data_IF_247033447460
#
_entry.id   IF_247033447460
#
_cell.length_a   1.000
_cell.length_b   1.000
_cell.length_c   1.000
_cell.angle_alpha   90.00
_cell.angle_beta   90.00
_cell.angle_gamma   90.00
#
_symmetry.space_group_name_H-M   'P 1'
#
loop_
_entity.id
_entity.type
_entity.pdbx_description
1 polymer ?
#
# COMPACT_ATOMS: atom_id res chain seq x y z
N UNK A 1 44.29 4.30 5.63
CA UNK A 1 42.69 4.53 5.68
C UNK A 1 41.59 3.88 4.71
N UNK A 2 41.11 3.01 4.93
CA UNK A 2 40.39 2.04 4.34
C UNK A 2 38.71 3.05 4.27
N UNK A 3 38.27 3.10 2.76
CA UNK A 3 37.23 3.59 2.38
C UNK A 3 35.70 3.06 2.82
N UNK A 4 34.80 3.43 3.83
CA UNK A 4 33.55 3.32 4.44
C UNK A 4 32.98 3.03 3.37
N UNK A 5 32.79 1.86 2.98
CA UNK A 5 31.61 0.70 2.04
C UNK A 5 30.00 1.51 2.52
N UNK A 6 29.19 2.44 1.68
CA UNK A 6 28.25 2.80 1.61
C UNK A 6 27.35 1.29 1.88
N UNK A 7 26.69 1.28 3.22
CA UNK A 7 25.92 0.19 3.25
C UNK A 7 24.49 0.77 2.47
N UNK A 8 24.19 0.09 1.24
CA UNK A 8 22.80 0.14 0.79
C UNK A 8 22.04 -0.01 2.13
N UNK A 9 21.51 0.94 2.73
CA UNK A 9 20.01 0.84 3.62
C UNK A 9 18.95 -0.12 2.94
N UNK A 10 18.92 -1.32 3.00
CA UNK A 10 17.97 -2.02 3.04
C UNK A 10 16.99 -1.61 3.46
N UNK A 11 16.67 -0.35 2.52
CA UNK A 11 14.98 0.17 3.19
C UNK A 11 13.79 -0.82 2.82
N UNK A 12 13.50 -0.86 3.71
CA UNK A 12 12.19 -1.76 3.03
C UNK A 12 11.33 -0.86 2.00
N UNK A 13 10.65 -1.03 1.16
CA UNK A 13 9.76 0.43 0.72
C UNK A 13 8.42 0.46 1.04
N UNK A 14 8.08 1.88 1.39
CA UNK A 14 6.72 1.93 2.33
C UNK A 14 5.59 1.76 1.58
N UNK A 15 4.85 1.54 1.48
CA UNK A 15 3.34 1.76 1.14
C UNK A 15 2.36 2.77 1.36
N UNK A 16 1.36 3.38 0.69
CA UNK A 16 0.09 3.74 1.24
C UNK A 16 -0.90 3.38 0.42
N UNK A 17 -2.13 2.46 1.12
CA UNK A 17 -2.84 2.54 0.23
C UNK A 17 -4.09 3.33 1.02
N UNK A 18 -5.05 4.03 -0.73
CA UNK A 18 -5.77 5.12 -0.08
C UNK A 18 -7.25 4.48 -1.17
N UNK A 19 -7.82 4.34 -0.14
CA UNK A 19 -9.40 3.68 -0.66
C UNK A 19 -10.36 4.71 -1.30
N UNK A 20 -10.60 4.93 -2.66
CA UNK A 20 -11.15 6.29 -3.30
C UNK A 20 -12.79 5.40 -3.68
N UNK A 21 -13.51 5.69 -2.45
CA UNK A 21 -14.61 4.67 -2.57
C UNK A 21 -15.35 5.46 -3.84
N UNK A 22 -15.37 7.08 -4.38
CA UNK A 22 -16.54 7.17 -5.38
C UNK A 22 -15.98 6.92 -6.52
N UNK A 23 -14.56 6.31 -6.57
CA UNK A 23 -13.95 5.93 -7.66
C UNK A 23 -14.13 4.21 -8.05
N UNK A 24 -14.24 3.44 -6.79
CA UNK A 24 -14.44 2.09 -6.59
C UNK A 24 -13.05 1.48 -6.90
N UNK A 25 -12.23 2.32 -6.38
CA UNK A 25 -10.83 1.98 -5.99
C UNK A 25 -10.18 1.71 -5.35
N UNK A 26 -8.79 0.98 -4.95
CA UNK A 26 -7.72 1.64 -4.21
C UNK A 26 -6.58 1.93 -5.00
N UNK A 27 -5.90 3.07 -4.39
CA UNK A 27 -4.79 3.59 -5.32
C UNK A 27 -3.78 3.24 -4.08
N UNK A 28 -2.94 2.42 -4.43
CA UNK A 28 -0.86 2.14 -3.84
C UNK A 28 0.08 3.09 -4.36
N UNK A 29 0.53 3.36 -3.68
CA UNK A 29 1.70 4.66 -3.66
C UNK A 29 3.01 4.35 -3.05
N UNK A 30 3.54 4.38 -3.49
CA UNK A 30 5.24 4.12 -2.91
C UNK A 30 5.84 5.45 -2.00
N UNK A 31 6.06 5.50 -1.10
CA UNK A 31 6.61 6.40 0.00
C UNK A 31 8.09 6.39 -0.35
N UNK A 32 8.56 7.93 -0.48
CA UNK A 32 10.25 7.64 -0.01
C UNK A 32 10.36 8.29 1.77
N UNK A 33 11.00 6.77 1.83
CA UNK A 33 11.04 7.32 3.49
C UNK A 33 11.79 8.35 4.29
N UNK A 34 12.56 8.97 3.18
CA UNK A 34 13.61 9.86 3.84
C UNK A 34 12.98 11.46 3.37
N UNK A 35 12.10 11.41 2.63
CA UNK A 35 11.10 12.63 2.08
C UNK A 35 9.70 12.74 2.20
N UNK A 36 9.40 12.00 2.26
CA UNK A 36 7.84 11.16 2.45
C UNK A 36 7.48 11.71 0.73
N UNK A 37 8.01 11.59 -0.23
CA UNK A 37 7.51 12.02 -1.45
C UNK A 37 6.93 10.64 -1.78
N UNK A 38 5.66 10.96 -2.22
CA UNK A 38 4.42 9.75 -2.74
C UNK A 38 4.51 9.79 -3.78
N UNK A 39 4.82 8.09 -4.68
CA UNK A 39 4.66 7.86 -5.86
C UNK A 39 4.03 6.67 -6.36
N UNK A 40 2.56 7.30 -7.31
CA UNK A 40 1.79 6.38 -7.62
C UNK A 40 2.78 4.81 -8.29
N UNK A 41 1.96 4.04 -7.54
CA UNK A 41 2.19 2.84 -8.23
C UNK A 41 1.37 2.13 -8.96
N UNK A 42 -0.08 1.68 -8.64
CA UNK A 42 -0.42 1.50 -9.11
C UNK A 42 -2.26 1.33 -8.77
N UNK A 43 -3.12 0.93 -9.28
CA UNK A 43 -4.87 1.22 -8.84
C UNK A 43 -5.66 -0.48 -9.15
N UNK A 44 -6.04 -0.59 -7.71
CA UNK A 44 -6.84 -2.29 -7.76
C UNK A 44 -8.35 -1.65 -7.56
N UNK A 45 -9.06 -1.87 -8.80
CA UNK A 45 -10.83 -1.67 -8.76
C UNK A 45 -11.16 -2.42 -7.50
N UNK A 46 -11.96 -1.71 -6.22
CA UNK A 46 -12.83 -2.42 -5.66
C UNK A 46 -14.28 -1.85 -5.68
N UNK A 47 -15.01 -3.01 -6.17
CA UNK A 47 -16.72 -2.32 -6.48
C UNK A 47 -17.13 -2.46 -5.09
N UNK A 48 -18.13 -1.19 -4.95
CA UNK A 48 -18.87 -1.64 -4.02
C UNK A 48 -18.35 -0.10 -3.17
N UNK A 49 -17.77 0.73 -3.42
CA UNK A 49 -17.64 1.55 -2.36
C UNK A 49 -16.64 1.20 -1.06
N UNK A 50 -14.97 1.35 -1.48
CA UNK A 50 -14.13 0.64 -0.96
C UNK A 50 -14.00 2.05 0.07
N UNK A 51 -14.24 1.54 1.66
CA UNK A 51 -13.91 2.97 2.71
C UNK A 51 -13.06 2.50 3.88
N UNK A 52 -13.17 1.46 4.74
CA UNK A 52 -12.19 1.25 5.61
C UNK A 52 -11.11 0.01 5.23
N UNK A 53 -9.74 0.77 5.55
CA UNK A 53 -8.50 -0.54 5.28
C UNK A 53 -8.06 -0.76 6.54
N UNK A 54 -7.90 -1.91 6.84
CA UNK A 54 -7.10 -2.93 7.73
C UNK A 54 -5.54 -3.77 6.89
N UNK A 55 -3.82 -3.35 7.45
CA UNK A 55 -3.42 -4.86 7.04
C UNK A 55 -3.34 -5.26 8.27
N UNK A 56 -2.94 -6.46 7.89
CA UNK A 56 -2.57 -7.55 8.71
C UNK A 56 -1.32 -7.54 9.36
N UNK A 57 -1.39 -7.56 10.83
CA UNK A 57 0.13 -7.70 11.43
C UNK A 57 1.47 -8.09 11.36
N UNK A 58 1.26 -9.12 10.03
CA UNK A 58 2.51 -9.68 9.54
C UNK A 58 2.47 -9.05 8.15
N UNK A 59 1.90 -8.15 7.95
CA UNK A 59 1.74 -7.28 6.53
C UNK A 59 1.64 -7.91 5.39
N UNK A 60 1.32 -9.31 5.40
CA UNK A 60 1.05 -9.83 4.28
C UNK A 60 -0.41 -10.14 3.40
N UNK A 61 -1.87 -9.37 4.04
CA UNK A 61 -2.67 -8.72 3.51
C UNK A 61 -3.04 -7.63 3.82
N UNK A 62 -3.83 -6.74 2.92
CA UNK A 62 -4.76 -5.85 2.88
C UNK A 62 -6.24 -6.23 2.49
N UNK A 63 -7.13 -5.78 3.69
CA UNK A 63 -8.44 -5.95 3.76
C UNK A 63 -9.17 -4.71 3.52
N UNK A 64 -9.87 -4.43 2.70
CA UNK A 64 -10.90 -3.41 2.01
C UNK A 64 -12.28 -4.05 2.55
N UNK A 65 -13.22 -2.89 3.64
CA UNK A 65 -14.46 -3.04 3.45
C UNK A 65 -14.93 -1.98 2.83
N UNK A 66 -16.19 -2.45 1.91
CA UNK A 66 -17.41 -2.12 0.98
C UNK A 66 -18.46 -1.24 2.16
N UNK A 67 -18.84 0.41 2.20
CA UNK A 67 -19.64 0.30 2.36
C UNK A 67 -21.50 0.56 1.30
N UNK A 68 -20.85 0.67 0.24
CA UNK A 68 -21.75 1.04 -0.76
C UNK A 68 -22.68 -0.58 -0.71
N UNK A 69 -21.76 -1.75 -0.88
CA UNK A 69 -22.23 -2.83 -1.02
C UNK A 69 -21.85 -3.38 0.33
N UNK A 70 -22.40 -4.82 1.23
CA UNK A 70 -22.23 -5.28 2.38
C UNK A 70 -20.77 -6.41 2.15
N UNK A 71 -19.90 -6.13 1.52
CA UNK A 71 -18.42 -6.45 1.07
C UNK A 71 -17.25 -6.73 1.77
N UNK A 72 -16.36 -7.55 1.76
CA UNK A 72 -14.95 -7.53 2.73
C UNK A 72 -13.99 -8.11 1.34
N UNK A 73 -13.09 -7.21 1.00
CA UNK A 73 -12.10 -7.76 -0.33
C UNK A 73 -10.70 -8.14 0.85
N UNK A 74 -10.02 -9.08 0.13
CA UNK A 74 -8.67 -9.23 0.79
C UNK A 74 -7.61 -9.34 -0.63
N UNK A 75 -6.35 -8.95 -0.17
CA UNK A 75 -5.36 -8.30 -1.01
C UNK A 75 -4.50 -9.32 -0.74
N UNK A 76 -3.46 -9.60 -1.18
CA UNK A 76 -1.94 -9.99 -0.76
C UNK A 76 -1.27 -8.96 -1.42
N UNK A 77 -0.31 -8.57 -0.08
CA UNK A 77 0.55 -7.61 -0.64
C UNK A 77 1.97 -8.31 -0.32
N UNK A 78 2.55 -7.69 -1.99
CA UNK A 78 3.84 -8.49 -1.98
C UNK A 78 4.42 -7.03 -1.56
N UNK A 79 5.67 -7.68 -0.85
CA UNK A 79 6.21 -7.12 0.00
C UNK A 79 7.70 -6.11 -1.11
N UNK A 80 7.83 -6.63 -2.33
CA UNK A 80 8.48 -5.52 -3.19
C UNK A 80 7.94 -4.83 -4.14
N UNK A 81 7.11 -5.02 -4.05
CA UNK A 81 5.96 -3.93 -4.81
C UNK A 81 5.15 -3.16 -4.13
N UNK A 82 4.57 -3.57 -2.70
CA UNK A 82 3.19 -3.25 -2.23
C UNK A 82 1.89 -4.08 -2.94
#
# INVERSE_FOLDING_TARGET
MPERAQREEDTMPYFMYVALQEDDKISVLAIDHQTGKLTPQDEIAVPGGPFTLAISPDRNFLYAGCRGTPQLFSFQINQGTG
#
